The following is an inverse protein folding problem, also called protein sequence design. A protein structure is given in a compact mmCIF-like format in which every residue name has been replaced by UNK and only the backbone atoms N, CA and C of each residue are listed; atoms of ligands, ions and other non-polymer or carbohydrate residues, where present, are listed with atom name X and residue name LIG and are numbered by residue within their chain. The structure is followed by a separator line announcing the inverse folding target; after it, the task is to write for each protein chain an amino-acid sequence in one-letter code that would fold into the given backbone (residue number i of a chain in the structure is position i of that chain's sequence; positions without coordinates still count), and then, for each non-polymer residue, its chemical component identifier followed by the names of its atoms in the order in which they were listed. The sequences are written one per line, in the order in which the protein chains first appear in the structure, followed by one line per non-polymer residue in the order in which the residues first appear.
data_IF_702858955996
#
_entry.id   IF_702858955996
#
_cell.length_a   1.000
_cell.length_b   1.000
_cell.length_c   1.000
_cell.angle_alpha   90.00
_cell.angle_beta   90.00
_cell.angle_gamma   90.00
#
_symmetry.space_group_name_H-M   'P 1'
#
loop_
_entity.id
_entity.type
_entity.pdbx_description
1 polymer ?
#
# COMPACT_ATOMS: atom_id res chain seq x y z
N UNK A 1 19.93 13.77 -17.20
CA UNK A 1 18.60 12.21 -16.92
C UNK A 1 18.93 11.79 -15.77
N UNK A 2 17.92 12.04 -15.04
CA UNK A 2 17.92 11.51 -13.53
C UNK A 2 17.61 10.06 -13.79
N UNK A 3 18.01 9.18 -12.91
CA UNK A 3 18.00 7.69 -13.08
C UNK A 3 16.43 7.48 -12.60
N UNK A 4 16.34 7.62 -11.70
CA UNK A 4 14.91 6.67 -10.70
C UNK A 4 14.11 7.81 -9.92
N UNK A 5 12.71 7.22 -9.72
CA UNK A 5 11.30 8.41 -9.15
C UNK A 5 10.66 7.05 -8.37
N UNK A 6 10.57 7.43 -7.85
CA UNK A 6 9.65 6.13 -6.89
C UNK A 6 8.29 7.46 -6.41
N UNK A 7 7.02 6.55 -6.71
CA UNK A 7 5.61 7.89 -6.26
C UNK A 7 4.96 6.76 -5.04
N UNK A 8 5.10 7.26 -4.39
CA UNK A 8 5.11 6.37 -2.55
C UNK A 8 3.59 7.37 -2.15
N UNK A 9 2.28 6.22 -2.20
CA UNK A 9 1.45 6.47 -1.29
C UNK A 9 1.06 6.33 -0.01
N UNK A 10 1.92 5.56 0.23
CA UNK A 10 1.56 4.48 1.85
C UNK A 10 3.42 4.58 2.45
N UNK A 11 3.20 4.24 3.98
CA UNK A 11 4.42 4.33 4.79
C UNK A 11 4.61 2.67 3.88
N UNK A 12 4.24 1.79 3.79
CA UNK A 12 4.66 0.44 3.42
C UNK A 12 4.96 0.68 1.81
N UNK A 13 4.91 1.39 0.87
CA UNK A 13 5.32 2.05 -0.40
C UNK A 13 7.22 2.32 0.00
N UNK A 14 6.91 3.51 1.03
CA UNK A 14 8.14 3.95 1.28
C UNK A 14 9.61 3.38 1.96
N UNK A 15 8.90 1.92 2.49
CA UNK A 15 9.68 0.75 2.95
C UNK A 15 10.24 -0.08 2.01
N UNK A 16 8.86 -0.89 0.85
CA UNK A 16 9.74 -1.07 0.01
C UNK A 16 11.04 -0.45 -1.07
N UNK A 17 10.15 0.76 -1.17
CA UNK A 17 11.48 1.58 -2.47
C UNK A 17 12.66 1.69 -1.24
N UNK A 18 12.54 1.54 0.06
CA UNK A 18 14.30 1.44 1.03
C UNK A 18 14.93 0.25 0.82
N UNK A 19 14.11 -0.75 0.43
CA UNK A 19 14.28 -2.25 0.51
C UNK A 19 15.11 -2.15 -1.16
N UNK A 20 14.40 -1.50 -1.83
CA UNK A 20 14.97 -1.87 -3.21
C UNK A 20 15.94 -0.58 -3.97
N UNK A 21 16.50 0.28 -3.23
CA UNK A 21 17.49 0.64 -3.20
C UNK A 21 18.72 0.79 -2.51
N UNK A 22 18.15 -0.04 -1.31
CA UNK A 22 19.48 -0.36 -0.43
C UNK A 22 19.79 -1.86 -0.81
N UNK A 23 19.49 -2.98 -2.09
CA UNK A 23 19.84 -3.86 -2.52
C UNK A 23 20.49 -3.65 -4.24
N UNK A 24 20.38 -1.90 -4.19
CA UNK A 24 21.61 -1.70 -5.37
C UNK A 24 23.19 -1.20 -4.51
N UNK A 25 24.10 -1.73 -6.00
CA UNK A 25 25.64 -1.48 -5.85
C UNK A 25 25.43 -0.24 -5.11
N UNK A 26 26.52 -0.07 -3.74
CA UNK A 26 27.10 1.41 -3.31
C UNK A 26 26.99 2.80 -4.24
N UNK A 27 27.38 2.73 -5.74
CA UNK A 27 27.73 3.50 -6.23
C UNK A 27 26.50 3.90 -7.34
N UNK A 28 25.50 2.67 -7.19
CA UNK A 28 23.90 3.29 -7.87
C UNK A 28 23.26 4.04 -6.55
N UNK A 29 23.82 3.87 -5.18
CA UNK A 29 22.50 4.28 -4.10
C UNK A 29 22.58 5.88 -4.00
N UNK A 30 21.27 6.38 -3.40
CA UNK A 30 21.56 8.04 -3.78
C UNK A 30 21.23 8.79 -4.81
N UNK A 31 20.58 7.90 -5.62
CA UNK A 31 20.46 8.86 -7.27
C UNK A 31 19.20 8.85 -7.19
N UNK A 32 18.49 7.94 -6.79
CA UNK A 32 16.55 8.11 -6.75
C UNK A 32 16.18 9.33 -5.99
N UNK A 33 15.35 9.62 -6.73
CA UNK A 33 13.96 10.68 -6.09
C UNK A 33 12.80 9.79 -5.46
N UNK A 34 12.85 10.08 -4.38
CA UNK A 34 11.38 9.52 -3.53
C UNK A 34 10.14 10.74 -3.53
N UNK A 35 8.97 10.57 -4.32
CA UNK A 35 7.94 11.19 -4.36
C UNK A 35 6.80 10.97 -2.98
N UNK A 36 6.17 11.48 -2.65
CA UNK A 36 5.38 11.36 -1.18
C UNK A 36 4.15 11.90 -1.28
N UNK A 37 2.91 11.18 -2.19
CA UNK A 37 1.63 11.47 -2.40
C UNK A 37 1.13 11.60 -0.74
N UNK A 38 0.58 12.69 -0.92
CA UNK A 38 -0.31 13.49 0.56
C UNK A 38 -2.50 12.69 0.29
N UNK A 39 -2.18 12.53 -1.19
CA UNK A 39 -3.76 11.92 -1.43
C UNK A 39 -4.22 10.39 -0.29
N UNK A 40 -3.49 9.82 0.07
CA UNK A 40 -3.90 8.19 1.23
C UNK A 40 -3.43 8.39 2.49
N UNK A 41 -2.88 9.45 2.44
CA UNK A 41 -1.88 8.67 3.68
C UNK A 41 -1.23 10.61 4.07
N UNK A 42 -1.46 10.81 5.95
CA UNK A 42 -0.45 12.18 6.19
C UNK A 42 1.09 11.19 6.54
N UNK A 43 2.03 11.65 5.74
CA UNK A 43 3.31 11.36 5.92
C UNK A 43 4.23 12.02 7.04
N UNK A 44 3.48 13.51 7.46
CA UNK A 44 4.00 14.12 8.79
C UNK A 44 5.22 14.35 8.64
N UNK A 45 6.33 14.35 9.43
CA UNK A 45 7.88 13.87 9.25
C UNK A 45 8.70 13.65 8.00
N UNK A 46 8.15 12.23 8.06
CA UNK A 46 8.96 11.20 7.11
C UNK A 46 9.66 11.52 6.11
N UNK A 47 9.15 13.19 5.44
CA UNK A 47 9.93 13.56 4.18
C UNK A 47 11.50 14.07 4.90
N UNK A 48 11.56 14.45 5.96
CA UNK A 48 12.89 15.38 6.52
C UNK A 48 13.29 14.00 7.24
N UNK A 49 12.72 12.92 7.59
CA UNK A 49 13.42 11.81 8.21
C UNK A 49 14.24 11.14 6.91
N UNK A 50 13.40 10.75 5.42
CA UNK A 50 14.11 10.61 4.87
C UNK A 50 15.43 10.99 4.25
N UNK A 51 15.03 11.73 4.03
CA UNK A 51 16.34 13.22 3.53
C UNK A 51 17.34 13.11 4.94
N UNK A 52 17.25 12.97 5.96
CA UNK A 52 18.28 12.45 6.91
C UNK A 52 19.02 11.49 6.79
N UNK A 53 18.53 10.48 6.13
CA UNK A 53 19.18 8.83 6.25
C UNK A 53 20.35 9.47 4.76
N UNK A 54 20.17 10.27 3.66
CA UNK A 54 20.98 10.58 2.75
C UNK A 54 20.45 8.87 1.82
N UNK A 55 20.00 8.65 1.66
CA UNK A 55 19.67 7.42 0.89
C UNK A 55 19.11 7.39 -0.62
N UNK A 56 18.46 8.96 -0.24
CA UNK A 56 17.53 9.44 -2.15
C UNK A 56 18.38 10.46 -2.45
N UNK A 57 18.44 11.19 -3.54
CA UNK A 57 18.65 12.08 -4.39
C UNK A 57 18.00 13.55 -3.40
N UNK A 58 16.53 13.00 -3.37
CA UNK A 58 16.12 14.06 -3.11
C UNK A 58 14.04 13.47 -2.43
N UNK A 59 13.47 14.59 -1.76
CA UNK A 59 12.52 13.52 -1.13
C UNK A 59 11.07 14.90 -1.94
N UNK A 60 10.33 14.98 -2.81
CA UNK A 60 9.02 15.83 -3.29
C UNK A 60 7.67 15.05 -2.00
N UNK A 61 7.10 15.98 -2.12
CA UNK A 61 6.19 15.91 -1.13
C UNK A 61 5.25 16.59 -2.78
N UNK A 62 3.84 15.44 -2.35
CA UNK A 62 3.11 15.72 -4.04
C UNK A 62 1.67 15.97 -3.57
N UNK A 63 0.61 17.03 -3.72
CA UNK A 63 -0.68 17.04 -3.02
C UNK A 63 -1.35 16.86 -4.26
N UNK A 64 -1.42 15.32 -4.78
CA UNK A 64 -2.07 14.61 -5.54
C UNK A 64 -3.71 14.79 -5.46
N UNK A 65 -4.32 14.85 -6.48
CA UNK A 65 -6.10 15.59 -6.38
C UNK A 65 -7.07 14.12 -6.84
N UNK A 66 -7.66 13.88 -5.32
CA UNK A 66 -8.48 12.91 -6.02
C UNK A 66 -9.54 13.42 -6.88
N UNK A 67 -10.76 12.22 -7.20
CA UNK A 67 -11.27 13.03 -8.67
C UNK A 67 -12.96 13.63 -7.99
N UNK A 68 -12.64 13.74 -6.48
CA UNK A 68 -14.12 14.20 -5.87
C UNK A 68 -13.59 16.13 -5.69
N UNK A 69 -12.48 16.15 -5.50
CA UNK A 69 -12.00 17.57 -5.73
C UNK A 69 -12.27 17.99 -7.25
N UNK A 70 -12.43 17.54 -8.35
CA UNK A 70 -12.91 18.27 -9.35
C UNK A 70 -14.22 17.88 -9.93
N UNK A 71 -15.33 18.79 -9.34
CA UNK A 71 -16.55 18.23 -9.23
C UNK A 71 -17.35 18.18 -10.71
N UNK A 72 -16.27 18.62 -12.00
CA UNK A 72 -16.81 18.42 -13.57
C UNK A 72 -16.30 17.07 -13.86
N UNK A 73 -15.62 16.23 -13.09
CA UNK A 73 -15.77 14.67 -13.24
C UNK A 73 -16.89 14.25 -13.24
N UNK A 74 -17.87 14.32 -12.02
CA UNK A 74 -18.69 13.81 -11.55
C UNK A 74 -19.70 12.85 -12.53
N UNK A 75 -19.73 13.96 -13.66
CA UNK A 75 -20.78 13.73 -14.55
C UNK A 75 -20.52 13.10 -15.55
N UNK A 76 -18.92 12.42 -15.61
CA UNK A 76 -19.12 11.16 -16.20
C UNK A 76 -19.14 9.68 -15.40
N UNK A 77 -19.15 9.71 -13.75
CA UNK A 77 -19.47 8.63 -13.43
C UNK A 77 -20.87 7.63 -13.27
N UNK A 78 -22.01 8.66 -13.63
CA UNK A 78 -23.20 8.58 -13.59
C UNK A 78 -23.35 7.48 -14.79
N UNK A 79 -24.17 6.45 -14.28
CA UNK A 79 -24.19 5.59 -15.36
C UNK A 79 -26.06 5.82 -16.17
N UNK A 80 -25.70 5.98 -17.20
CA UNK A 80 -26.87 6.03 -17.91
C UNK A 80 -27.49 4.68 -18.53
N UNK A 81 -26.91 3.72 -18.23
CA UNK A 81 -27.92 2.36 -18.70
C UNK A 81 -27.45 1.91 -19.95
N UNK A 82 -26.29 2.78 -20.53
CA UNK A 82 -26.10 1.94 -22.00
C UNK A 82 -24.33 1.85 -22.09
N UNK A 83 -24.17 1.07 -22.57
CA UNK A 83 -22.75 0.43 -22.37
C UNK A 83 -21.85 1.50 -23.46
N UNK A 84 -21.98 2.16 -24.32
CA UNK A 84 -21.67 2.86 -25.29
C UNK A 84 -21.31 4.20 -24.67
N UNK A 85 -22.63 4.56 -24.47
CA UNK A 85 -22.54 6.18 -23.50
C UNK A 85 -21.74 6.12 -22.77
N UNK A 86 -21.43 5.26 -21.53
CA UNK A 86 -20.97 4.53 -20.28
C UNK A 86 -18.94 4.91 -21.00
N UNK A 87 -19.25 4.08 -21.83
CA UNK A 87 -17.33 3.83 -22.37
C UNK A 87 -17.10 5.37 -22.88
N UNK A 88 -18.07 6.26 -23.50
CA UNK A 88 -17.73 7.60 -24.12
C UNK A 88 -17.46 7.98 -23.02
N UNK A 89 -17.86 8.34 -21.46
CA UNK A 89 -17.81 8.80 -20.77
C UNK A 89 -16.34 8.57 -20.23
N UNK A 90 -16.31 7.24 -19.52
CA UNK A 90 -15.36 6.44 -19.12
C UNK A 90 -14.11 7.76 -20.60
N UNK A 91 -13.55 7.45 -21.40
CA UNK A 91 -12.85 7.94 -22.75
C UNK A 91 -12.62 9.47 -21.66
N UNK A 92 -13.68 10.37 -22.06
CA UNK A 92 -13.80 11.45 -21.87
C UNK A 92 -13.39 11.50 -20.18
N UNK A 93 -13.42 10.73 -19.38
CA UNK A 93 -13.15 11.15 -18.09
C UNK A 93 -11.64 10.57 -17.71
N UNK A 94 -11.06 9.54 -18.42
CA UNK A 94 -9.66 9.33 -18.14
C UNK A 94 -8.73 10.43 -19.06
N UNK A 95 -9.25 11.40 -20.06
CA UNK A 95 -8.77 12.46 -20.41
C UNK A 95 -8.66 13.71 -19.91
N UNK A 96 -9.71 13.88 -19.24
CA UNK A 96 -9.91 14.90 -18.80
C UNK A 96 -9.29 15.01 -17.54
N UNK A 97 -9.28 13.42 -16.46
CA UNK A 97 -8.71 13.94 -14.80
C UNK A 97 -7.26 14.17 -15.24
N UNK A 98 -6.59 13.66 -16.10
CA UNK A 98 -5.46 13.70 -16.20
C UNK A 98 -4.65 15.09 -16.63
N UNK A 99 -5.65 15.72 -16.97
CA UNK A 99 -5.69 17.04 -18.02
C UNK A 99 -5.22 17.88 -16.15
N UNK A 100 -6.80 17.93 -15.53
CA UNK A 100 -6.94 18.42 -13.97
C UNK A 100 -5.99 17.84 -13.34
N UNK A 101 -5.57 16.94 -13.61
CA UNK A 101 -4.04 16.82 -12.27
C UNK A 101 -2.82 17.27 -12.82
N UNK A 102 -2.14 17.74 -13.87
CA UNK A 102 -1.50 18.29 -14.82
C UNK A 102 -0.73 19.29 -13.90
N UNK A 103 -1.45 20.32 -13.36
CA UNK A 103 -1.08 21.87 -12.84
C UNK A 103 -0.55 21.33 -11.29
N UNK A 104 -1.03 19.66 -10.45
CA UNK A 104 -0.36 19.56 -9.16
C UNK A 104 1.02 18.51 -9.27
N UNK A 105 0.86 17.68 -10.75
CA UNK A 105 2.39 17.18 -11.07
C UNK A 105 3.37 17.96 -10.44
N UNK A 106 3.85 17.53 -9.37
CA UNK A 106 5.68 18.04 -8.63
C UNK A 106 6.86 18.29 -9.20
N UNK A 107 6.97 17.26 -10.61
CA UNK A 107 8.67 16.64 -11.16
C UNK A 107 8.05 16.64 -12.68
N UNK A 108 8.88 17.04 -13.47
CA UNK A 108 8.77 16.35 -14.60
C UNK A 108 9.32 15.13 -14.90
N UNK A 109 8.48 14.14 -14.75
CA UNK A 109 8.53 13.16 -14.73
C UNK A 109 9.64 12.54 -16.27
N UNK A 110 9.38 13.09 -17.48
CA UNK A 110 10.33 12.59 -18.68
C UNK A 110 11.32 12.67 -18.38
N UNK A 111 12.44 13.42 -17.57
CA UNK A 111 13.81 13.68 -16.74
C UNK A 111 14.35 12.55 -16.31
N UNK A 112 13.55 11.52 -15.76
CA UNK A 112 13.73 10.45 -14.94
C UNK A 112 13.82 8.84 -16.23
N UNK A 113 14.81 8.51 -16.09
CA UNK A 113 15.07 6.76 -17.09
C UNK A 113 14.01 5.88 -16.40
N UNK A 114 13.69 5.27 -15.07
CA UNK A 114 12.93 4.61 -14.68
C UNK A 114 11.94 5.50 -13.37
N UNK A 115 10.84 4.96 -13.85
CA UNK A 115 9.53 5.77 -13.09
C UNK A 115 8.27 4.85 -12.18
N UNK A 116 8.50 4.43 -10.92
CA UNK A 116 8.17 3.36 -10.57
C UNK A 116 6.90 4.15 -9.68
N UNK A 117 5.53 3.41 -9.83
CA UNK A 117 3.96 3.49 -9.05
C UNK A 117 3.97 2.71 -8.04
N UNK A 118 3.02 3.05 -6.90
CA UNK A 118 2.70 1.95 -6.44
C UNK A 118 1.03 1.70 -6.51
N UNK A 119 0.65 2.97 -6.57
CA UNK A 119 -0.83 2.56 -7.15
C UNK A 119 -0.94 3.50 -8.67
N UNK A 120 -1.13 2.47 -9.78
CA UNK A 120 -1.22 3.28 -10.74
C UNK A 120 -2.84 3.42 -11.08
N UNK A 121 -3.34 3.00 -10.09
CA UNK A 121 -4.91 3.23 -10.09
C UNK A 121 -4.95 4.87 -9.52
N UNK A 122 -3.91 5.55 -9.20
CA UNK A 122 -4.46 6.47 -8.62
C UNK A 122 -4.12 7.71 -9.67
N UNK A 123 -4.11 9.28 -9.63
CA UNK A 123 -4.24 10.23 -10.62
C UNK A 123 -3.24 10.02 -11.30
N UNK A 124 -1.82 9.35 -10.88
CA UNK A 124 -0.39 9.94 -11.32
C UNK A 124 -0.43 8.80 -12.55
N UNK A 125 -1.42 7.95 -12.29
CA UNK A 125 -1.14 6.64 -13.34
C UNK A 125 -2.04 7.38 -14.56
N UNK A 126 -3.31 8.23 -14.14
CA UNK A 126 -3.72 8.48 -15.54
C UNK A 126 -3.09 9.66 -16.07
N UNK A 127 -2.18 10.50 -15.05
CA UNK A 127 -1.51 11.57 -16.04
C UNK A 127 -0.01 11.17 -17.03
N UNK A 128 0.80 9.68 -16.13
CA UNK A 128 1.43 9.10 -16.75
C UNK A 128 0.65 8.36 -18.27
N UNK A 129 -0.09 7.68 -18.33
CA UNK A 129 -0.88 7.40 -19.64
C UNK A 129 -0.88 7.91 -20.61
N UNK A 130 -1.84 9.57 -20.18
CA UNK A 130 -2.09 10.20 -21.06
C UNK A 130 -0.81 11.01 -21.68
N UNK A 131 0.10 11.30 -20.95
CA UNK A 131 1.52 12.39 -21.30
C UNK A 131 2.30 11.03 -22.15
N UNK A 132 1.89 9.94 -22.22
CA UNK A 132 2.77 8.59 -23.04
C UNK A 132 4.14 8.77 -22.12
N UNK A 133 4.20 8.53 -20.67
CA UNK A 133 5.39 8.05 -20.17
C UNK A 133 5.19 6.72 -19.59
N UNK A 134 6.13 6.68 -19.89
CA UNK A 134 6.80 4.80 -19.46
C UNK A 134 6.90 5.10 -18.20
N UNK A 135 6.13 3.86 -17.50
CA UNK A 135 6.41 3.20 -15.79
C UNK A 135 6.06 1.95 -15.55
N UNK A 136 6.92 1.72 -14.63
CA UNK A 136 6.99 0.63 -13.93
C UNK A 136 5.87 0.44 -12.82
N UNK A 137 4.81 -0.23 -12.51
CA UNK A 137 3.86 -0.32 -11.66
C UNK A 137 4.39 -1.65 -10.57
N UNK A 138 3.97 -1.30 -8.93
CA UNK A 138 4.17 -2.51 -7.93
C UNK A 138 3.35 -2.49 -7.65
N UNK A 139 3.01 -3.82 -6.76
CA UNK A 139 1.53 -3.92 -5.78
C UNK A 139 1.53 -2.91 -4.71
N UNK A 140 -0.10 -2.27 -4.52
CA UNK A 140 -0.09 -1.28 -3.36
C UNK A 140 -0.13 -1.93 -1.71
N UNK A 141 0.05 -3.84 -1.86
CA UNK A 141 0.52 -3.91 -0.15
C UNK A 141 1.02 -5.47 -1.00
N UNK A 142 1.69 -5.92 0.44
CA UNK A 142 1.84 -7.56 0.02
C UNK A 142 0.66 -8.20 -0.30
N UNK A 143 1.21 -8.95 -1.84
CA UNK A 143 -0.11 -10.03 -2.06
C UNK A 143 -1.61 -9.36 -2.06
N UNK A 144 -1.30 -7.83 -2.33
CA UNK A 144 -3.24 -7.33 -2.12
C UNK A 144 -4.16 -7.93 -3.31
N UNK A 145 -3.31 -8.32 -4.30
CA UNK A 145 -4.20 -8.64 -5.74
C UNK A 145 -4.85 -10.26 -5.84
N UNK A 146 -4.35 -11.31 -4.09
CA UNK A 146 -4.85 -12.20 -3.90
C UNK A 146 -6.25 -12.16 -3.49
N UNK A 147 -6.68 -10.95 -2.82
CA UNK A 147 -7.62 -10.73 -1.79
C UNK A 147 -8.37 -9.60 -2.76
N UNK A 148 -7.85 -8.38 -3.52
CA UNK A 148 -8.48 -7.84 -4.47
C UNK A 148 -7.88 -7.45 -5.57
N UNK A 149 -8.25 -7.82 -6.63
CA UNK A 149 -7.86 -7.67 -7.95
C UNK A 149 -8.53 -6.44 -9.11
N UNK A 150 -8.64 -5.42 -8.26
CA UNK A 150 -9.05 -4.10 -8.58
C UNK A 150 -8.91 -3.74 -10.05
N UNK A 151 -8.44 -4.38 -11.21
CA UNK A 151 -8.51 -3.71 -12.40
C UNK A 151 -9.59 -5.17 -12.77
N UNK A 152 -9.38 -5.84 -12.47
CA UNK A 152 -10.91 -6.84 -12.86
C UNK A 152 -12.11 -6.86 -12.33
N UNK A 153 -12.23 -6.21 -11.00
CA UNK A 153 -13.01 -5.71 -10.27
C UNK A 153 -14.14 -4.51 -10.96
N UNK A 154 -13.57 -3.69 -11.17
CA UNK A 154 -14.00 -2.36 -11.36
C UNK A 154 -14.42 -2.09 -13.20
N UNK A 155 -13.53 -3.48 -13.43
CA UNK A 155 -13.88 -3.80 -15.04
C UNK A 155 -14.52 -4.99 -15.71
N UNK A 156 -15.65 -5.49 -14.64
CA UNK A 156 -16.03 -6.54 -14.47
C UNK A 156 -17.52 -6.58 -15.64
N UNK A 157 -17.78 -7.54 -16.28
CA UNK A 157 -18.63 -7.63 -17.55
C UNK A 157 -18.35 -7.45 -19.10
N UNK A 158 -17.11 -6.81 -19.02
CA UNK A 158 -16.70 -6.55 -20.69
C UNK A 158 -14.84 -6.24 -20.03
N UNK A 159 -14.21 -7.15 -19.56
CA UNK A 159 -12.79 -6.94 -18.68
C UNK A 159 -11.81 -6.90 -20.31
N UNK A 160 -12.38 -8.03 -20.95
CA UNK A 160 -11.16 -8.14 -22.09
C UNK A 160 -11.37 -7.16 -23.19
N UNK A 161 -12.56 -6.36 -23.56
CA UNK A 161 -13.01 -5.10 -24.46
C UNK A 161 -12.06 -3.93 -23.76
N UNK A 162 -12.49 -4.02 -22.22
CA UNK A 162 -11.62 -2.82 -21.45
C UNK A 162 -10.20 -2.64 -21.37
N UNK A 163 -9.71 -4.02 -20.90
CA UNK A 163 -8.13 -4.45 -21.29
C UNK A 163 -7.78 -3.88 -22.69
N UNK A 164 -8.02 -4.66 -23.72
CA UNK A 164 -7.66 -4.13 -24.61
C UNK A 164 -7.67 -2.99 -25.24
N UNK A 165 -9.02 -1.57 -24.81
CA UNK A 165 -9.14 -0.40 -25.38
C UNK A 165 -7.86 0.40 -24.56
N UNK A 166 -7.80 -0.01 -23.15
CA UNK A 166 -6.39 -0.04 -22.41
C UNK A 166 -5.13 0.43 -22.79
N UNK A 167 -5.02 -1.22 -23.16
CA UNK A 167 -3.27 -1.79 -23.44
C UNK A 167 -2.63 -1.35 -24.68
N UNK A 168 -3.96 -1.51 -25.84
CA UNK A 168 -3.67 -1.41 -27.39
C UNK A 168 -3.82 0.10 -27.70
N UNK A 169 -5.23 0.70 -27.29
CA UNK A 169 -5.31 1.76 -27.70
C UNK A 169 -5.37 3.09 -27.10
N UNK A 170 -5.13 2.75 -25.65
CA UNK A 170 -4.96 4.02 -24.85
C UNK A 170 -6.46 4.56 -24.48
N UNK A 171 -7.50 4.65 -24.93
CA UNK A 171 -8.79 5.27 -24.69
C UNK A 171 -9.10 5.66 -23.40
N UNK A 172 -8.88 4.52 -22.76
CA UNK A 172 -9.64 4.46 -21.04
C UNK A 172 -7.85 3.79 -20.42
N UNK A 173 -8.07 4.11 -19.24
CA UNK A 173 -6.97 3.43 -18.14
C UNK A 173 -7.53 2.66 -17.50
N UNK A 174 -6.96 1.34 -17.36
CA UNK A 174 -7.20 0.29 -16.45
C UNK A 174 -5.68 -0.13 -15.89
N UNK A 175 -5.81 -0.33 -14.37
CA UNK A 175 -4.60 -0.11 -13.58
C UNK A 175 -3.94 -1.55 -13.83
N UNK A 176 -3.28 -1.61 -12.28
CA UNK A 176 -2.45 -3.01 -12.26
C UNK A 176 -1.03 -3.50 -13.79
N UNK A 177 -0.84 -2.99 -14.63
CA UNK A 177 0.09 -3.14 -15.74
C UNK A 177 -1.15 -3.51 -16.85
N UNK A 178 -2.13 -3.52 -16.88
CA UNK A 178 -3.19 -2.83 -18.17
C UNK A 178 -3.42 -1.57 -19.04
N UNK A 179 -1.93 -0.55 -18.06
CA UNK A 179 -2.03 0.63 -18.80
C UNK A 179 -0.96 0.77 -19.99
N UNK A 180 -1.38 1.61 -21.21
CA UNK A 180 -0.44 1.05 -22.13
C UNK A 180 0.77 1.21 -22.25
N UNK A 181 1.31 2.69 -21.53
CA UNK A 181 2.58 2.84 -20.96
C UNK A 181 3.16 2.05 -19.79
N UNK A 182 2.59 1.41 -19.15
CA UNK A 182 3.28 0.58 -17.93
C UNK A 182 3.75 -0.96 -18.55
N UNK A 183 5.20 -0.43 -18.06
CA UNK A 183 6.20 -1.60 -18.76
C UNK A 183 5.88 -3.25 -18.55
N UNK A 184 6.05 -2.65 -17.06
CA UNK A 184 6.08 -4.28 -16.32
C UNK A 184 5.12 -3.69 -15.06
N UNK A 185 4.94 -5.03 -14.10
CA UNK A 185 4.01 -4.49 -12.28
C UNK A 185 4.87 -5.30 -11.66
N UNK A 186 5.93 -5.04 -10.63
CA UNK A 186 6.46 -5.42 -9.40
C UNK A 186 5.12 -6.06 -8.88
N UNK A 187 4.75 -8.01 -8.40
CA UNK A 187 4.37 -8.64 -7.90
C UNK A 187 5.10 -9.32 -6.60
N UNK A 188 4.57 -9.78 -5.60
CA UNK A 188 5.09 -10.82 -4.75
C UNK A 188 5.25 -11.95 -4.94
N UNK A 189 4.18 -12.78 -5.15
CA UNK A 189 3.73 -13.99 -5.61
C UNK A 189 3.23 -13.81 -6.88
N UNK A 190 3.45 -14.42 -7.85
CA UNK A 190 2.32 -14.52 -9.06
C UNK A 190 1.51 -15.47 -8.74
N UNK A 191 2.26 -16.94 -8.17
CA UNK A 191 0.76 -18.01 -7.83
C UNK A 191 -0.51 -17.91 -7.49
N UNK A 192 -0.11 -16.64 -6.20
CA UNK A 192 -1.31 -16.35 -5.60
C UNK A 192 -2.25 -15.34 -6.61
N UNK A 193 -2.01 -15.12 -7.09
CA UNK A 193 -2.79 -14.80 -8.32
C UNK A 193 -3.58 -15.08 -9.53
N UNK A 194 -5.28 -15.38 -9.17
CA UNK A 194 -5.90 -15.91 -10.11
C UNK A 194 -5.64 -15.62 -11.11
N UNK A 195 -5.51 -14.55 -12.02
CA UNK A 195 -5.41 -14.23 -13.34
C UNK A 195 -4.85 -13.16 -13.77
N UNK A 196 -3.38 -13.51 -13.74
CA UNK A 196 -1.98 -12.92 -13.56
C UNK A 196 -2.52 -11.95 -15.14
N UNK A 197 -1.68 -10.69 -14.94
CA UNK A 197 -1.49 -9.92 -16.11
C UNK A 197 -0.33 -10.61 -17.19
N UNK A 198 0.25 -10.78 -18.37
CA UNK A 198 1.41 -10.85 -19.20
C UNK A 198 2.49 -9.89 -18.88
N UNK A 199 2.36 -8.66 -18.37
CA UNK A 199 3.35 -7.78 -17.21
C UNK A 199 3.84 -8.02 -15.94
N UNK A 200 3.28 -9.27 -15.18
CA UNK A 200 3.59 -9.12 -14.12
C UNK A 200 5.17 -9.72 -13.94
N UNK A 201 5.94 -9.28 -13.25
CA UNK A 201 7.27 -9.84 -12.90
C UNK A 201 7.13 -9.89 -11.13
N UNK A 202 8.11 -11.03 -10.84
CA UNK A 202 7.72 -11.81 -9.85
C UNK A 202 9.52 -11.08 -8.93
N UNK A 203 8.34 -10.29 -7.73
CA UNK A 203 10.12 -9.80 -7.11
C UNK A 203 9.62 -10.18 -5.53
N UNK A 204 10.06 -11.15 -5.37
CA UNK A 204 9.61 -11.20 -3.90
C UNK A 204 10.07 -10.23 -3.03
N UNK A 205 9.14 -9.37 -1.92
CA UNK A 205 9.38 -8.95 -1.21
C UNK A 205 10.24 -8.70 0.11
N UNK A 206 10.30 -10.37 0.46
CA UNK A 206 11.52 -11.22 1.54
C UNK A 206 12.82 -10.93 1.29
N UNK A 207 13.03 -11.22 -0.24
CA UNK A 207 14.44 -11.40 -0.79
C UNK A 207 15.16 -10.16 -0.82
N UNK A 208 14.61 -9.46 -0.74
CA UNK A 208 15.05 -7.64 -0.71
C UNK A 208 15.44 -7.87 0.98
N UNK A 209 14.55 -7.77 1.73
CA UNK A 209 14.71 -7.74 3.28
C UNK A 209 15.90 -8.45 3.70
N UNK A 210 15.58 -9.69 3.16
CA UNK A 210 16.77 -10.48 3.46
C UNK A 210 18.27 -9.93 3.19
N UNK A 211 18.32 -9.53 2.09
CA UNK A 211 19.91 -8.73 1.75
C UNK A 211 20.29 -8.19 2.63
N UNK A 212 19.26 -6.97 3.50
CA UNK A 212 19.72 -6.41 3.90
C UNK A 212 21.05 -7.08 5.24
N UNK A 213 21.82 -5.51 5.11
CA UNK A 213 22.92 -5.73 6.28
C UNK A 213 22.49 -5.28 7.40
N UNK A 214 23.67 -4.82 8.56
CA UNK A 214 23.08 -4.07 10.15
C UNK A 214 22.86 -3.09 9.50
N UNK A 215 23.78 -2.12 9.03
CA UNK A 215 23.68 -0.88 8.73
C UNK A 215 22.79 -0.45 8.23
N UNK A 216 21.98 -1.30 6.53
CA UNK A 216 20.60 -0.89 6.11
C UNK A 216 19.72 -0.75 6.86
N UNK A 217 19.67 -1.86 7.83
CA UNK A 217 18.30 -1.74 8.61
C UNK A 217 18.13 -0.98 9.79
N UNK A 218 19.68 -0.58 10.06
CA UNK A 218 19.51 1.03 11.21
C UNK A 218 19.06 1.95 10.16
N UNK A 219 19.59 2.43 8.85
CA UNK A 219 18.90 3.32 7.90
C UNK A 219 17.27 3.15 8.43
N UNK A 220 16.84 2.17 7.93
CA UNK A 220 15.45 1.91 7.80
C UNK A 220 14.53 2.59 9.31
N UNK A 221 15.05 1.98 10.25
CA UNK A 221 14.66 2.71 11.69
C UNK A 221 14.96 3.66 11.85
N UNK A 222 15.98 4.60 11.84
CA UNK A 222 16.05 5.89 11.50
C UNK A 222 15.20 6.94 10.68
N UNK A 223 14.87 5.97 9.66
CA UNK A 223 13.95 6.93 8.89
C UNK A 223 12.20 6.95 9.49
N UNK A 224 11.61 5.77 10.08
CA UNK A 224 10.46 5.07 10.35
C UNK A 224 9.68 5.19 11.81
N UNK A 225 11.17 5.07 12.84
CA UNK A 225 11.16 4.79 14.15
C UNK A 225 11.22 6.65 14.86
N UNK A 226 10.34 7.25 15.02
CA UNK A 226 10.44 8.74 15.67
C UNK A 226 11.57 8.68 17.16
N UNK A 227 11.03 7.61 17.70
CA UNK A 227 11.66 7.02 19.19
C UNK A 227 11.84 5.46 19.07
N UNK A 228 12.98 5.68 18.92
CA UNK A 228 13.82 4.39 19.01
C UNK A 228 14.25 4.06 20.41
N UNK A 229 14.47 4.70 21.08
CA UNK A 229 14.74 4.08 22.74
C UNK A 229 13.62 3.91 23.10
N UNK A 230 12.54 4.84 22.96
CA UNK A 230 10.81 4.64 23.69
C UNK A 230 10.62 3.42 23.29
N UNK A 231 10.90 2.77 22.05
CA UNK A 231 10.13 1.67 21.42
C UNK A 231 10.84 0.31 21.88
N UNK A 232 12.30 0.33 22.08
CA UNK A 232 13.18 -0.65 22.74
C UNK A 232 13.05 -0.84 24.18
N UNK A 233 13.15 0.36 24.72
CA UNK A 233 12.40 0.09 26.13
C UNK A 233 10.84 -0.71 26.66
N UNK A 234 9.91 -0.11 25.57
CA UNK A 234 8.79 -0.62 25.19
C UNK A 234 9.28 -2.52 25.30
N UNK A 235 9.66 -2.54 24.46
CA UNK A 235 9.99 -3.49 24.15
C UNK A 235 10.84 -4.30 25.08
N UNK A 236 11.78 -3.91 25.82
CA UNK A 236 12.34 -4.74 27.06
C UNK A 236 11.19 -4.66 28.44
N UNK A 237 10.69 -3.70 28.69
CA UNK A 237 9.52 -3.92 29.57
C UNK A 237 8.39 -4.99 29.18
N UNK A 238 7.76 -4.73 28.12
CA UNK A 238 6.99 -5.89 27.23
C UNK A 238 7.44 -7.26 27.76
N UNK A 239 9.38 -7.44 27.81
CA UNK A 239 9.48 -9.16 27.71
C UNK A 239 9.76 -9.52 29.22
N UNK A 240 9.15 -8.51 29.83
CA UNK A 240 9.20 -9.21 31.26
C UNK A 240 7.78 -10.05 31.51
N UNK A 241 6.72 -9.64 30.64
CA UNK A 241 5.22 -9.86 30.58
C UNK A 241 5.31 -11.53 30.16
N UNK A 242 4.01 -12.16 30.37
CA UNK A 242 3.93 -13.20 30.14
C UNK A 242 3.78 -13.39 28.24
N UNK A 243 2.81 -14.62 27.69
CA UNK A 243 2.66 -14.81 26.44
C UNK A 243 2.09 -13.41 25.65
N UNK A 244 2.88 -12.86 24.41
CA UNK A 244 2.08 -11.46 23.98
C UNK A 244 1.20 -12.02 22.52
N UNK A 245 0.54 -11.18 22.43
CA UNK A 245 -0.30 -11.64 21.00
C UNK A 245 -0.74 -10.00 20.28
N UNK A 246 -0.11 -9.75 18.87
CA UNK A 246 -0.45 -8.76 18.42
C UNK A 246 -1.79 -8.77 17.78
N UNK A 247 -2.50 -7.93 17.94
CA UNK A 247 -3.48 -7.62 16.76
C UNK A 247 -3.39 -6.62 15.97
N UNK A 248 -3.09 -6.72 14.49
CA UNK A 248 -3.07 -5.42 13.58
C UNK A 248 -4.67 -5.18 13.10
N UNK A 249 -4.70 -4.19 13.52
CA UNK A 249 -6.13 -3.66 12.90
C UNK A 249 -5.91 -3.41 11.52
N UNK A 250 -7.06 -2.93 10.66
CA UNK A 250 -7.67 -2.84 9.56
C UNK A 250 -8.30 -1.99 9.54
N UNK A 251 -8.63 -0.95 8.10
CA UNK A 251 -9.40 0.02 8.43
C UNK A 251 -11.53 -0.80 7.73
N UNK A 252 -11.27 -1.92 8.33
CA UNK A 252 -12.77 -2.61 7.61
C UNK A 252 -14.40 -1.72 7.89
N UNK A 253 -15.22 -2.11 7.39
CA UNK A 253 -16.46 -1.60 7.20
C UNK A 253 -16.74 -0.43 7.90
N UNK A 254 -18.02 -0.14 8.23
CA UNK A 254 -18.32 1.22 9.40
C UNK A 254 -17.44 1.32 10.44
N UNK A 255 -17.32 2.38 11.27
CA UNK A 255 -16.85 2.60 12.44
C UNK A 255 -17.29 1.73 13.72
N UNK A 256 -18.55 1.62 13.43
CA UNK A 256 -19.42 0.90 14.61
C UNK A 256 -19.09 -0.96 14.63
N UNK A 257 -19.13 -1.07 13.47
CA UNK A 257 -19.00 -2.23 12.73
C UNK A 257 -17.25 -2.71 13.23
N UNK A 258 -16.38 -1.65 12.73
CA UNK A 258 -14.79 -1.89 12.97
C UNK A 258 -14.79 -2.40 14.69
N UNK A 259 -15.23 -1.07 15.49
CA UNK A 259 -15.23 -1.04 16.98
C UNK A 259 -15.56 -2.82 17.12
N UNK A 260 -17.36 -3.12 17.31
CA UNK A 260 -17.08 -4.47 16.95
C UNK A 260 -16.12 -5.36 16.54
N UNK A 261 -15.49 -5.37 15.58
CA UNK A 261 -14.74 -6.75 15.10
C UNK A 261 -13.44 -6.60 15.95
N UNK A 262 -12.89 -5.41 16.27
CA UNK A 262 -11.78 -5.36 17.76
C UNK A 262 -12.01 -5.48 18.77
N UNK A 263 -13.45 -5.59 19.03
CA UNK A 263 -13.89 -6.17 20.07
C UNK A 263 -13.79 -7.85 20.44
N UNK A 264 -14.31 -8.08 19.41
CA UNK A 264 -14.16 -9.75 19.14
C UNK A 264 -13.21 -10.20 19.57
N UNK A 265 -12.30 -9.77 18.65
CA UNK A 265 -10.83 -10.09 18.43
C UNK A 265 -9.93 -10.26 19.54
N UNK A 266 -10.10 -8.65 19.97
CA UNK A 266 -9.23 -8.47 21.74
C UNK A 266 -9.69 -9.55 23.05
N UNK A 267 -11.13 -9.51 22.77
CA UNK A 267 -11.87 -10.34 23.87
C UNK A 267 -11.39 -12.34 23.67
N UNK A 268 -11.33 -12.33 22.32
CA UNK A 268 -11.04 -13.81 22.21
C UNK A 268 -9.25 -14.01 22.36
N UNK A 269 -8.85 -13.11 22.17
CA UNK A 269 -7.21 -13.88 21.90
C UNK A 269 -6.34 -13.17 23.70
N UNK A 270 -7.72 -12.16 24.55
CA UNK A 270 -7.17 -11.83 25.58
C UNK A 270 -6.77 -12.95 26.69
N UNK A 271 -7.44 -14.06 26.30
CA UNK A 271 -7.12 -15.92 27.27
C UNK A 271 -5.98 -16.07 27.01
N UNK A 272 -4.85 -16.18 25.25
CA UNK A 272 -3.90 -16.46 24.95
C UNK A 272 -2.87 -15.78 25.75
N UNK A 273 -2.74 -14.31 25.77
CA UNK A 273 -1.59 -13.55 26.55
C UNK A 273 -1.72 -12.27 26.60
N UNK A 274 -0.89 -10.93 26.70
CA UNK A 274 -1.26 -10.08 26.71
C UNK A 274 -1.68 -9.67 25.24
N UNK A 275 -2.57 -8.67 25.23
CA UNK A 275 -2.95 -7.63 24.02
C UNK A 275 -2.51 -6.70 23.93
N UNK A 276 -1.05 -6.76 22.56
CA UNK A 276 -0.93 -5.49 21.90
C UNK A 276 -1.79 -4.93 20.74
N UNK A 277 -2.18 -3.71 20.48
CA UNK A 277 -2.60 -2.81 18.99
C UNK A 277 -1.62 -2.47 18.19
N UNK A 278 -1.56 -3.02 17.02
CA UNK A 278 -0.70 -2.06 16.12
C UNK A 278 -2.36 -1.57 15.05
N UNK A 279 -2.77 -0.40 15.54
CA UNK A 279 -3.47 0.47 14.57
C UNK A 279 -3.37 0.93 12.98
N UNK A 280 -3.78 0.46 11.97
CA UNK A 280 -3.84 0.76 10.81
C UNK A 280 -3.46 2.29 10.04
N UNK A 281 -2.58 2.97 9.64
CA UNK A 281 -2.23 4.25 9.01
C UNK A 281 -3.20 5.14 8.75
N UNK A 282 -4.32 4.67 8.23
CA UNK A 282 -5.29 5.13 7.58
C UNK A 282 -7.01 4.57 8.67
N UNK A 283 -6.65 4.22 9.53
CA UNK A 283 -7.61 3.71 10.13
C UNK A 283 -8.35 5.34 11.18
N UNK A 284 -9.98 5.49 11.12
CA UNK A 284 -9.98 6.39 11.68
C UNK A 284 -10.53 5.87 13.10
N UNK A 285 -10.44 5.12 13.38
CA UNK A 285 -10.88 4.34 14.68
C UNK A 285 -10.31 4.99 16.07
N UNK A 286 -10.61 6.02 16.82
CA UNK A 286 -9.53 6.14 17.88
C UNK A 286 -9.68 5.05 18.63
N UNK A 287 -8.57 4.06 18.62
CA UNK A 287 -7.72 2.58 19.26
C UNK A 287 -7.63 3.19 20.94
N UNK A 288 -6.94 4.86 20.91
CA UNK A 288 -6.57 5.06 22.33
C UNK A 288 -7.30 5.37 23.13
N UNK A 289 -8.72 5.99 22.94
CA UNK A 289 -9.96 5.69 23.57
C UNK A 289 -10.73 4.49 23.74
N UNK A 290 -10.96 4.23 23.02
CA UNK A 290 -11.69 2.83 22.90
C UNK A 290 -11.22 1.44 23.26
N UNK A 291 -9.98 1.61 23.60
CA UNK A 291 -8.99 0.31 24.43
C UNK A 291 -7.85 0.96 24.88
N UNK A 292 -8.19 1.30 25.92
CA UNK A 292 -7.07 2.07 26.25
C UNK A 292 -6.25 1.15 27.58
N UNK A 293 -6.90 -0.33 27.86
CA UNK A 293 -6.38 -0.92 28.33
C UNK A 293 -5.11 -2.07 27.63
N UNK A 294 -5.23 -1.69 26.32
CA UNK A 294 -4.44 -2.16 25.31
C UNK A 294 -2.97 -1.23 25.42
N UNK A 295 -1.58 -1.69 25.65
CA UNK A 295 -0.27 -1.01 24.93
C UNK A 295 -0.72 -1.03 23.21
N UNK A 296 -0.06 0.26 22.81
CA UNK A 296 -0.08 -0.05 21.45
C UNK A 296 0.65 0.35 21.24
N UNK A 297 1.04 0.17 19.83
CA UNK A 297 2.36 0.52 18.72
C UNK A 297 1.87 2.02 17.93
N UNK A 298 2.80 2.86 17.43
CA UNK A 298 2.43 3.81 16.21
C UNK A 298 1.77 3.57 14.81
N UNK A 299 0.62 3.78 15.17
CA UNK A 299 0.04 3.48 13.37
C UNK A 299 1.19 3.41 12.60
N UNK A 300 1.94 4.87 12.02
CA UNK A 300 2.66 5.30 11.35
C UNK A 300 3.87 4.62 11.23
N UNK A 301 3.97 3.75 11.84
CA UNK A 301 5.44 2.64 11.48
C UNK A 301 4.48 1.58 10.49
N UNK A 302 5.60 0.87 9.71
CA UNK A 302 5.15 0.21 9.15
C UNK A 302 5.56 -1.08 9.52
N UNK A 303 4.56 -2.21 9.81
CA UNK A 303 4.77 -3.35 10.54
C UNK A 303 6.25 -4.14 10.05
N UNK A 304 6.27 -4.48 9.39
CA UNK A 304 7.60 -5.21 8.68
C UNK A 304 8.67 -4.37 9.11
N UNK A 305 9.14 -2.80 9.39
CA UNK A 305 9.83 -2.15 10.24
C UNK A 305 10.17 -3.61 11.72
N UNK A 306 9.12 -3.73 12.33
CA UNK A 306 9.40 -4.01 13.28
C UNK A 306 9.84 -5.36 13.91
N UNK A 307 10.24 -6.44 12.32
CA UNK A 307 10.99 -7.24 12.13
C UNK A 307 12.79 -6.99 12.45
N UNK A 308 13.38 -5.78 12.41
CA UNK A 308 14.56 -5.19 12.63
C UNK A 308 15.21 -5.05 14.45
N UNK A 309 13.87 -5.45 14.95
CA UNK A 309 14.30 -5.53 17.17
C UNK A 309 14.26 -6.85 16.94
N UNK A 310 15.98 -6.65 17.43
CA UNK A 310 16.08 -8.42 17.97
C UNK A 310 15.46 -9.22 18.83
N UNK A 311 14.97 -8.13 19.87
CA UNK A 311 14.11 -8.70 21.17
C UNK A 311 13.31 -8.40 21.07
N UNK A 312 12.66 -8.07 20.08
CA UNK A 312 10.79 -7.44 19.70
C UNK A 312 10.51 -9.57 19.44
N UNK A 313 9.54 -9.56 20.20
CA UNK A 313 8.88 -11.65 19.97
C UNK A 313 7.49 -10.99 20.63
N UNK A 314 6.65 -11.98 19.71
CA UNK A 314 5.27 -12.19 20.10
C UNK A 314 5.07 -13.83 19.86
N UNK A 315 3.89 -14.06 20.87
CA UNK A 315 3.86 -15.84 20.50
C UNK A 315 2.96 -15.41 19.42
N UNK A 316 1.81 -14.52 19.04
CA UNK A 316 1.26 -14.86 18.02
C UNK A 316 0.82 -13.55 17.15
N UNK A 317 0.66 -13.07 16.20
CA UNK A 317 0.46 -11.90 15.18
C UNK A 317 -0.95 -12.33 14.80
N UNK A 318 -2.27 -11.65 15.05
CA UNK A 318 -2.97 -11.48 14.10
C UNK A 318 -3.66 -10.78 13.11
N UNK A 319 -4.46 -10.38 12.26
CA UNK A 319 -4.59 -9.74 11.36
C UNK A 319 -6.00 -10.14 10.46
N UNK A 320 -6.94 -9.49 10.34
CA UNK A 320 -8.49 -10.07 9.37
C UNK A 320 -7.63 -9.80 7.93
N UNK A 321 -7.49 -8.97 7.15
CA UNK A 321 -7.34 -9.50 6.17
C UNK A 321 -6.41 -8.85 5.43
N UNK A 322 -4.97 -8.34 6.39
CA UNK A 322 -4.07 -7.88 6.05
C UNK A 322 -2.79 -9.14 5.74
N UNK A 323 -2.09 -9.41 4.70
CA UNK A 323 -0.90 -10.48 4.45
C UNK A 323 0.12 -10.10 5.88
N UNK A 324 0.16 -11.28 6.21
CA UNK A 324 1.27 -11.20 7.61
C UNK A 324 2.53 -12.39 7.50
N UNK A 325 2.54 -12.73 6.62
CA UNK A 325 3.11 -14.21 6.55
C UNK A 325 4.91 -13.37 6.28
N UNK A 326 5.09 -12.50 6.47
CA UNK A 326 6.90 -11.73 6.32
C UNK A 326 6.75 -11.55 7.81
N UNK A 327 6.21 -11.54 8.90
CA UNK A 327 5.81 -11.32 10.07
C UNK A 327 7.13 -12.35 10.95
N UNK A 328 8.42 -12.01 11.43
CA UNK A 328 9.50 -12.63 11.74
C UNK A 328 9.49 -12.75 13.13
N UNK A 329 8.77 -11.43 13.96
CA UNK A 329 9.20 -11.13 15.62
C UNK A 329 7.72 -11.87 15.55
N UNK A 330 7.07 -13.18 15.05
CA UNK A 330 5.61 -13.45 16.06
C UNK A 330 5.76 -15.05 15.60
N UNK A 331 6.19 -16.18 17.08
CA UNK A 331 5.93 -17.40 16.71
C UNK A 331 4.89 -18.08 15.56
N UNK A 332 3.56 -17.85 16.01
CA UNK A 332 2.29 -18.08 15.20
C UNK A 332 2.08 -16.45 14.68
N UNK A 333 1.31 -16.88 13.51
CA UNK A 333 0.76 -15.86 12.51
C UNK A 333 -0.63 -16.46 12.20
N UNK A 334 -1.95 -15.40 12.65
CA UNK A 334 -3.10 -16.26 12.18
C UNK A 334 -3.89 -14.72 11.16
N UNK A 335 -4.10 -15.55 10.29
CA UNK A 335 -5.01 -14.26 9.36
C UNK A 335 -6.20 -15.35 9.55
N UNK A 336 -6.76 -14.23 9.97
CA UNK A 336 -8.49 -15.01 9.68
C UNK A 336 -9.33 -14.70 9.13
N UNK A 337 -9.13 -14.18 7.83
CA UNK A 337 -9.37 -14.09 6.46
C UNK A 337 -11.17 -13.66 6.00
N UNK A 338 -11.44 -14.04 4.94
CA UNK A 338 -12.51 -13.46 4.23
C UNK A 338 -14.39 -14.13 5.36
N UNK A 339 -13.30 -15.69 5.37
CA UNK A 339 -14.75 -16.28 6.24
C UNK A 339 -14.67 -15.69 7.63
N UNK A 340 -14.21 -15.19 8.47
CA UNK A 340 -14.19 -14.24 9.82
C UNK A 340 -15.06 -12.71 9.11
N UNK A 341 -14.98 -12.34 7.99
CA UNK A 341 -15.63 -10.98 7.91
C UNK A 341 -17.49 -11.47 7.45
N UNK A 342 -17.47 -12.89 7.46
CA UNK A 342 -18.76 -12.84 6.80
C UNK A 342 -19.93 -12.14 7.72
N UNK A 343 -19.56 -12.79 9.58
CA UNK A 343 -19.75 -12.18 10.26
C UNK A 343 -20.41 -10.78 10.79
N UNK A 344 -19.66 -10.08 9.66
CA UNK A 344 -19.65 -8.51 10.44
C UNK A 344 -20.26 -7.47 9.07
N UNK A 345 -19.91 -7.96 7.96
CA UNK A 345 -20.52 -7.46 6.13
C UNK A 345 -21.25 -8.70 5.68
N UNK A 346 -21.96 -8.59 4.63
CA UNK A 346 -22.54 -9.60 3.28
C UNK A 346 -21.42 -9.97 2.41
N UNK A 347 -21.58 -10.81 2.23
CA UNK A 347 -20.00 -11.64 2.02
C UNK A 347 -19.43 -10.70 0.66
N UNK A 348 -20.17 -10.47 -0.53
CA UNK A 348 -20.29 -9.85 -1.65
C UNK A 348 -19.77 -8.15 -1.54
N UNK A 349 -19.56 -7.76 -0.23
CA UNK A 349 -18.51 -6.75 0.09
C UNK A 349 -17.48 -6.79 -0.19
N UNK A 350 -16.97 -7.80 0.54
CA UNK A 350 -15.09 -8.06 0.76
C UNK A 350 -14.70 -9.09 -0.12
N UNK A 351 -15.87 -10.21 -0.15
CA UNK A 351 -15.04 -11.29 -1.74
C UNK A 351 -15.22 -10.93 -2.75
N UNK A 352 -14.40 -9.90 -2.84
CA UNK A 352 -14.61 -8.70 -4.58
C UNK A 352 -13.68 -9.81 -5.29
N UNK A 353 -12.88 -10.66 -5.64
CA UNK A 353 -12.02 -11.80 -6.43
C UNK A 353 -13.09 -13.11 -6.88
N UNK A 354 -14.59 -13.17 -6.24
CA UNK A 354 -15.24 -13.95 -6.27
C UNK A 354 -16.55 -13.66 -7.29
N UNK A 355 -16.12 -12.37 -7.72
CA UNK A 355 -17.18 -11.41 -8.23
C UNK A 355 -16.83 -11.26 -9.61
N UNK A 356 -14.96 -11.83 -10.17
CA UNK A 356 -14.94 -11.20 -11.65
C UNK A 356 -14.36 -12.29 -12.47
#
# INVERSE_FOLDING_TARGET
MNDRIYVCHTYYHVYVTFLKELNLPKEMRGQAVLVLSKMSNDFEELKSRVEGTGLFAGVVEFDEKREDFFPQLARFRKDSGNFLQNLINRIRFTRLYARLEEPYIPVDFRKYKDIYVYCDSDPIGYYLNQKKIYYHALEDGLNCLKNFDAARYDNRGHFGLKAFLSRRLNLIFVQNGYGKYCLDMEVNDISAIKYPCPRYIEKPRQELADRLDASDREMILKAFIRDKEGLEKQIEESSRIGDKILVLTDPLCSLPVRERIFRDITDRYKKEGTVFLKPHPRDELDYRRLFPQYPQFDAKVPMEVLNFFPRLRFKKAVAVLTEIKAIAFADEVVRLGEDFMDAYEEPAIHRQNEQI
#
